data_IF_115653320858
#
_entry.id   IF_115653320858
#
_cell.length_a   1.000
_cell.length_b   1.000
_cell.length_c   1.000
_cell.angle_alpha   90.00
_cell.angle_beta   90.00
_cell.angle_gamma   90.00
#
_symmetry.space_group_name_H-M   'P 1'
#
loop_
_entity.id
_entity.type
_entity.pdbx_description
1 polymer ?
#
# COMPACT_ATOMS: atom_id res chain seq x y z
N UNK A 1 -43.94 -9.27 2.63
CA UNK A 1 -44.20 -10.53 1.96
C UNK A 1 -42.76 -10.84 1.05
N UNK A 2 -42.58 -12.35 2.07
CA UNK A 2 -41.36 -13.60 1.68
C UNK A 2 -41.15 -13.71 0.28
N UNK A 3 -40.23 -12.79 -0.29
CA UNK A 3 -39.63 -12.67 -1.63
C UNK A 3 -39.38 -14.65 -1.80
N UNK A 4 -39.69 -15.12 -2.89
CA UNK A 4 -39.39 -16.59 -3.13
C UNK A 4 -38.34 -16.76 -4.06
N UNK A 5 -37.43 -15.55 -4.25
CA UNK A 5 -36.05 -15.77 -4.97
C UNK A 5 -35.11 -15.30 -3.68
N UNK A 6 -33.86 -16.30 -3.70
CA UNK A 6 -33.46 -16.04 -2.08
C UNK A 6 -32.67 -14.88 -2.63
N UNK A 7 -31.97 -15.04 -3.59
CA UNK A 7 -31.23 -13.67 -3.33
C UNK A 7 -31.46 -12.36 -3.61
N UNK A 8 -33.23 -11.98 -3.50
CA UNK A 8 -33.29 -11.08 -3.77
C UNK A 8 -33.94 -11.03 -1.92
N UNK A 9 -34.59 -11.76 -0.99
CA UNK A 9 -34.61 -12.21 0.06
C UNK A 9 -33.39 -11.70 0.50
N UNK A 10 -32.28 -12.23 0.65
CA UNK A 10 -30.69 -11.85 1.02
C UNK A 10 -30.48 -10.34 0.82
N UNK A 11 -30.87 -9.65 -0.24
CA UNK A 11 -30.90 -8.06 -0.53
C UNK A 11 -31.74 -7.19 0.25
N UNK A 12 -33.37 -7.81 0.23
CA UNK A 12 -33.95 -7.01 1.35
C UNK A 12 -33.68 -7.32 2.42
N UNK A 13 -33.25 -8.18 3.20
CA UNK A 13 -32.40 -9.13 4.80
C UNK A 13 -31.77 -7.62 4.89
N UNK A 14 -30.79 -7.40 4.29
CA UNK A 14 -29.29 -7.05 4.19
C UNK A 14 -29.95 -5.22 4.45
N UNK A 15 -30.60 -4.67 3.39
CA UNK A 15 -30.79 -3.26 3.44
C UNK A 15 -31.56 -2.83 4.33
N UNK A 16 -32.80 -3.95 5.10
CA UNK A 16 -33.62 -4.33 6.00
C UNK A 16 -32.65 -3.51 7.48
N UNK A 17 -31.40 -4.42 7.73
CA UNK A 17 -30.57 -4.10 8.70
C UNK A 17 -29.55 -2.93 8.99
N UNK A 18 -29.68 -2.19 7.05
CA UNK A 18 -28.78 -0.97 7.08
C UNK A 18 -29.87 -0.13 7.60
N UNK A 19 -31.22 0.27 7.11
CA UNK A 19 -31.91 1.11 7.24
C UNK A 19 -32.21 1.05 9.01
N UNK A 20 -32.39 -0.49 9.40
CA UNK A 20 -32.32 -0.19 11.06
C UNK A 20 -31.25 0.58 11.52
N UNK A 21 -30.35 -0.11 11.33
CA UNK A 21 -28.72 0.97 11.63
C UNK A 21 -28.66 2.30 11.44
N UNK A 22 -28.97 3.18 10.44
CA UNK A 22 -29.17 4.16 10.14
C UNK A 22 -30.10 5.08 10.90
N UNK A 23 -31.12 4.27 11.08
CA UNK A 23 -32.01 5.03 12.55
C UNK A 23 -31.62 4.82 13.59
N UNK A 24 -30.64 4.01 14.06
CA UNK A 24 -29.68 3.91 15.54
C UNK A 24 -30.42 3.03 16.17
N UNK A 25 -31.61 1.90 15.62
CA UNK A 25 -31.98 0.82 16.15
C UNK A 25 -31.36 -0.50 16.28
N UNK A 26 -30.14 -0.30 16.88
CA UNK A 26 -29.00 -1.45 17.04
C UNK A 26 -29.05 -3.00 17.07
N UNK A 27 -30.12 -2.63 18.06
CA UNK A 27 -30.78 -4.07 18.26
C UNK A 27 -31.30 -4.30 17.44
N UNK A 28 -32.22 -4.30 16.66
CA UNK A 28 -33.08 -4.75 15.51
C UNK A 28 -32.11 -5.14 14.48
N UNK A 29 -31.70 -4.35 14.17
CA UNK A 29 -30.62 -4.25 12.79
C UNK A 29 -29.43 -5.66 13.55
N UNK A 30 -28.99 -5.90 14.41
CA UNK A 30 -28.30 -7.08 14.67
C UNK A 30 -28.92 -8.27 14.75
N UNK A 31 -30.31 -8.31 14.97
CA UNK A 31 -31.25 -9.33 14.59
C UNK A 31 -31.62 -9.87 13.11
N UNK A 32 -31.34 -8.48 12.62
CA UNK A 32 -31.86 -8.80 10.97
C UNK A 32 -30.45 -8.84 10.53
N UNK A 33 -28.98 -8.99 10.98
CA UNK A 33 -27.63 -9.13 10.48
C UNK A 33 -27.82 -10.80 10.57
N UNK A 34 -27.62 -11.21 11.60
CA UNK A 34 -28.24 -12.72 12.29
C UNK A 34 -28.74 -13.57 11.03
N UNK A 35 -29.95 -13.13 11.24
CA UNK A 35 -31.03 -13.71 10.41
C UNK A 35 -29.99 -14.06 9.22
N UNK A 36 -29.57 -12.83 8.48
CA UNK A 36 -29.13 -13.21 7.00
C UNK A 36 -27.33 -13.71 7.07
N UNK A 37 -27.02 -14.12 8.00
CA UNK A 37 -25.76 -14.72 8.15
C UNK A 37 -26.42 -16.10 8.52
N UNK A 38 -26.75 -16.27 9.30
CA UNK A 38 -27.44 -17.76 9.16
C UNK A 38 -28.45 -18.51 7.73
N UNK A 39 -28.92 -17.71 7.14
CA UNK A 39 -29.65 -17.87 5.62
C UNK A 39 -28.45 -18.34 4.82
N UNK A 40 -28.44 -19.82 5.34
CA UNK A 40 -27.23 -20.97 4.11
C UNK A 40 -27.51 -20.28 3.01
N UNK A 41 -28.85 -20.10 2.30
CA UNK A 41 -28.87 -20.41 0.96
C UNK A 41 -28.82 -18.80 -0.02
N UNK A 42 -28.47 -17.83 0.84
CA UNK A 42 -28.25 -16.80 0.71
C UNK A 42 -26.73 -16.72 -0.30
N UNK A 43 -26.90 -15.45 -1.47
CA UNK A 43 -25.63 -15.59 -1.68
C UNK A 43 -24.04 -15.10 -0.73
N UNK A 44 -22.69 -15.91 -0.44
CA UNK A 44 -21.75 -15.36 0.24
C UNK A 44 -21.24 -14.20 0.48
N UNK A 45 -21.81 -13.64 -0.63
CA UNK A 45 -21.43 -11.63 -0.37
C UNK A 45 -22.69 -10.93 0.78
N UNK A 46 -23.77 -11.55 0.65
CA UNK A 46 -24.60 -10.77 1.30
C UNK A 46 -24.41 -11.24 2.94
N UNK A 47 -24.02 -12.41 2.79
CA UNK A 47 -23.50 -12.90 4.08
C UNK A 47 -22.63 -12.17 5.09
N UNK A 48 -21.26 -12.49 4.37
CA UNK A 48 -20.20 -11.80 4.55
C UNK A 48 -20.42 -9.93 4.84
N UNK A 49 -21.21 -9.59 4.47
CA UNK A 49 -21.56 -7.70 4.50
C UNK A 49 -22.27 -8.06 5.30
N UNK A 50 -23.16 -8.66 5.97
CA UNK A 50 -23.99 -8.31 7.01
C UNK A 50 -22.91 -8.81 8.51
N UNK A 51 -22.16 -9.73 7.95
CA UNK A 51 -21.21 -9.90 9.71
C UNK A 51 -20.23 -8.42 9.76
N UNK A 52 -19.65 -8.02 8.47
CA UNK A 52 -19.24 -6.71 8.90
C UNK A 52 -19.82 -5.78 9.55
N UNK A 53 -21.38 -5.45 8.88
CA UNK A 53 -21.68 -4.68 9.91
C UNK A 53 -22.71 -5.09 11.02
N UNK A 54 -23.08 -6.13 11.20
CA UNK A 54 -23.22 -6.54 12.69
C UNK A 54 -22.12 -5.98 13.72
N UNK A 55 -20.79 -6.58 13.53
CA UNK A 55 -19.46 -5.70 14.26
C UNK A 55 -19.45 -4.44 14.57
N UNK A 56 -19.71 -3.70 13.07
CA UNK A 56 -19.78 -2.16 13.44
C UNK A 56 -21.05 -1.52 14.02
N UNK A 57 -22.44 -3.06 14.28
CA UNK A 57 -23.36 -2.00 15.19
C UNK A 57 -23.05 -2.58 16.63
N UNK A 58 -21.82 -3.44 16.86
CA UNK A 58 -22.22 -4.10 18.42
C UNK A 58 -21.17 -3.11 19.33
N UNK A 59 -20.41 -2.21 18.37
CA UNK A 59 -19.37 -1.25 19.05
C UNK A 59 -20.09 -0.70 20.02
N UNK A 60 -20.06 -1.28 21.38
CA UNK A 60 -19.98 -0.45 22.60
C UNK A 60 -18.17 -0.37 23.33
N UNK A 61 -18.40 0.84 23.75
CA UNK A 61 -16.71 1.01 24.12
C UNK A 61 -15.57 0.04 24.69
N UNK A 62 -16.13 -0.73 25.37
CA UNK A 62 -15.83 -1.52 26.20
C UNK A 62 -15.33 -3.32 25.18
N UNK A 63 -16.59 -3.21 24.09
CA UNK A 63 -16.51 -4.40 23.45
C UNK A 63 -15.51 -4.31 22.16
N UNK A 64 -14.85 -3.65 21.40
CA UNK A 64 -14.20 -2.78 20.58
C UNK A 64 -12.92 -3.94 20.59
N UNK A 65 -11.97 -4.45 21.58
CA UNK A 65 -11.19 -5.82 20.86
C UNK A 65 -11.76 -6.48 20.68
N UNK A 66 -13.00 -7.77 21.09
CA UNK A 66 -13.46 -8.55 20.81
C UNK A 66 -14.25 -8.67 19.64
N UNK A 67 -14.72 -7.21 18.99
CA UNK A 67 -14.80 -7.15 17.34
C UNK A 67 -13.34 -6.87 16.85
N UNK A 68 -12.56 -6.79 16.84
CA UNK A 68 -11.04 -6.36 16.21
C UNK A 68 -10.57 -7.55 15.99
N UNK A 69 -10.85 -9.30 17.11
CA UNK A 69 -10.58 -10.43 17.09
C UNK A 69 -11.25 -10.96 15.91
N UNK A 70 -12.44 -10.72 16.09
CA UNK A 70 -13.96 -11.36 15.24
C UNK A 70 -13.48 -10.56 13.96
N UNK A 71 -13.12 -9.86 13.48
CA UNK A 71 -12.43 -9.29 12.09
C UNK A 71 -11.45 -9.62 11.53
N UNK A 72 -10.43 -10.27 12.86
CA UNK A 72 -8.83 -10.98 12.42
C UNK A 72 -9.63 -12.83 12.33
N UNK A 73 -10.61 -12.85 12.77
CA UNK A 73 -10.64 -14.41 11.94
C UNK A 73 -11.22 -13.89 10.82
N UNK A 74 -12.08 -13.25 10.50
CA UNK A 74 -12.42 -13.45 8.77
C UNK A 74 -11.33 -13.00 8.01
N UNK A 75 -10.17 -12.34 8.25
CA UNK A 75 -9.17 -12.17 7.30
C UNK A 75 -8.36 -13.84 7.76
N UNK A 76 -8.39 -14.42 8.18
CA UNK A 76 -7.77 -15.85 8.04
C UNK A 76 -8.56 -16.58 7.08
N UNK A 77 -9.97 -16.86 6.98
CA UNK A 77 -10.87 -16.79 6.15
C UNK A 77 -10.51 -16.81 4.69
N UNK A 78 -10.31 -18.10 3.77
CA UNK A 78 -9.79 -17.62 2.41
C UNK A 78 -10.92 -17.23 1.64
N UNK A 79 -12.31 -17.60 1.92
CA UNK A 79 -13.07 -16.81 0.72
C UNK A 79 -13.50 -15.72 1.08
N UNK A 80 -13.03 -15.10 2.28
CA UNK A 80 -12.67 -13.39 2.74
C UNK A 80 -12.05 -12.45 1.79
N UNK A 81 -11.06 -13.02 0.65
CA UNK A 81 -9.90 -12.59 0.28
C UNK A 81 -10.73 -11.18 -0.64
N UNK A 82 -11.67 -11.51 -1.38
CA UNK A 82 -12.53 -10.41 -2.11
C UNK A 82 -12.53 -9.25 -1.15
N UNK A 83 -13.00 -9.62 0.05
CA UNK A 83 -13.21 -8.17 0.79
C UNK A 83 -12.58 -7.54 2.05
N UNK A 84 -11.23 -8.64 1.82
CA UNK A 84 -10.26 -7.87 2.98
C UNK A 84 -9.84 -6.08 3.14
N UNK A 85 -10.58 -5.96 1.47
CA UNK A 85 -10.02 -4.15 1.65
C UNK A 85 -11.17 -3.67 3.07
N UNK A 86 -12.10 -4.13 2.94
CA UNK A 86 -13.53 -3.54 3.57
C UNK A 86 -13.43 -4.10 5.47
N UNK A 87 -12.97 -5.33 5.63
CA UNK A 87 -12.32 -5.63 6.81
C UNK A 87 -10.86 -4.56 7.10
N UNK A 88 -10.31 -4.41 6.68
CA UNK A 88 -9.37 -3.91 6.88
C UNK A 88 -9.66 -2.65 7.47
N UNK A 89 -10.48 -1.75 6.47
CA UNK A 89 -11.05 -0.87 6.94
C UNK A 89 -11.81 -0.51 8.00
N UNK A 90 -12.36 -1.51 8.34
CA UNK A 90 -13.44 -1.53 9.65
C UNK A 90 -12.50 -1.45 10.73
N UNK A 91 -11.74 -2.37 11.35
CA UNK A 91 -10.72 -2.72 11.99
C UNK A 91 -9.63 -1.30 12.08
N UNK A 92 -9.06 -0.10 10.78
CA UNK A 92 -8.58 0.83 11.60
C UNK A 92 -9.87 1.76 11.50
N UNK A 93 -10.74 1.85 11.33
CA UNK A 93 -11.88 2.77 12.11
C UNK A 93 -11.98 2.86 13.58
N UNK A 94 -12.06 1.47 13.89
CA UNK A 94 -12.06 0.69 15.46
C UNK A 94 -10.57 1.35 16.31
N UNK A 95 -9.50 1.59 15.50
CA UNK A 95 -8.62 1.74 15.91
C UNK A 95 -8.39 3.24 16.18
N UNK A 96 -9.08 3.73 15.15
CA UNK A 96 -8.95 5.87 15.30
C UNK A 96 -9.86 5.75 16.38
N UNK A 97 -10.80 5.18 16.45
CA UNK A 97 -11.85 5.24 17.62
C UNK A 97 -11.10 4.94 18.95
N UNK A 98 -10.32 4.07 19.12
CA UNK A 98 -9.55 4.12 20.29
C UNK A 98 -8.17 5.14 20.22
N UNK A 99 -7.91 5.97 19.86
CA UNK A 99 -6.96 6.85 19.65
C UNK A 99 -5.46 6.32 19.14
N UNK A 100 -5.50 4.85 18.68
CA UNK A 100 -4.84 4.20 18.23
C UNK A 100 -3.92 4.46 16.86
N UNK A 101 -3.91 5.66 16.31
CA UNK A 101 -3.46 6.39 15.28
C UNK A 101 -2.45 4.93 14.73
N UNK A 102 -1.29 4.89 14.63
CA UNK A 102 -0.36 4.05 14.38
C UNK A 102 -0.97 2.91 13.36
N UNK A 103 -1.84 2.11 14.53
CA UNK A 103 -2.34 0.73 13.90
C UNK A 103 -3.54 1.02 12.92
N UNK A 104 -4.46 2.53 13.10
CA UNK A 104 -5.29 2.62 12.52
C UNK A 104 -4.48 3.17 10.80
N UNK A 105 -3.16 3.99 10.55
CA UNK A 105 -2.44 3.82 9.38
C UNK A 105 -2.05 2.69 9.18
N UNK A 106 -1.56 1.74 9.78
CA UNK A 106 -1.12 0.36 9.28
C UNK A 106 -2.19 -0.17 8.30
N UNK A 107 -3.49 0.16 9.13
CA UNK A 107 -5.15 -1.42 8.68
C UNK A 107 -5.19 -0.45 7.55
N UNK A 108 -5.69 0.93 7.53
CA UNK A 108 -5.75 1.66 5.93
C UNK A 108 -5.04 1.20 4.91
N UNK A 109 -3.59 1.17 5.01
CA UNK A 109 -2.68 1.06 4.10
C UNK A 109 -2.97 -0.86 3.67
N UNK A 110 -3.21 -1.31 4.76
CA UNK A 110 -3.63 -3.20 4.41
C UNK A 110 -4.84 -3.19 3.60
N UNK A 111 -6.04 -2.40 3.87
CA UNK A 111 -7.32 -2.00 3.19
C UNK A 111 -6.70 -1.61 1.35
N UNK A 112 -6.08 -0.77 1.46
CA UNK A 112 -5.46 -0.42 -0.07
C UNK A 112 -4.20 -1.39 -0.85
N UNK A 113 -3.58 -2.05 0.40
CA UNK A 113 -3.26 -3.11 -0.16
C UNK A 113 -3.76 -4.09 -0.78
N UNK A 114 -4.92 -4.61 -0.64
CA UNK A 114 -5.70 -5.81 -1.11
C UNK A 114 -5.99 -5.90 -2.57
N UNK A 115 -5.61 -6.81 -2.69
CA UNK A 115 -5.42 -7.00 -4.47
C UNK A 115 -6.94 -7.21 -4.91
N UNK A 116 -8.06 -7.55 -4.33
CA UNK A 116 -9.08 -7.52 -4.99
C UNK A 116 -10.42 -6.62 -4.64
N UNK A 117 -9.49 -5.64 -3.87
CA UNK A 117 -10.20 -4.26 -3.38
C UNK A 117 -11.22 -3.30 -4.52
N UNK A 118 -12.28 -2.75 -4.10
CA UNK A 118 -12.75 -2.34 -5.23
C UNK A 118 -12.54 -0.53 -4.83
N UNK A 119 -12.43 0.05 -6.53
CA UNK A 119 -11.81 1.98 -6.34
C UNK A 119 -12.73 2.52 -4.81
N UNK A 120 -14.10 2.45 -5.28
CA UNK A 120 -14.49 3.01 -4.12
C UNK A 120 -14.24 2.79 -2.48
N UNK A 121 -13.74 1.77 -2.45
CA UNK A 121 -13.19 1.51 -1.03
C UNK A 121 -11.91 2.06 -1.06
N UNK A 122 -11.04 2.39 -1.99
CA UNK A 122 -9.78 2.45 -1.74
C UNK A 122 -10.43 3.95 -1.49
N UNK A 123 -10.92 4.77 -2.17
CA UNK A 123 -10.92 6.05 -1.82
C UNK A 123 -11.19 6.58 -0.22
N UNK A 124 -12.01 5.90 0.34
CA UNK A 124 -12.78 5.62 1.44
C UNK A 124 -11.17 5.78 2.54
N UNK A 125 -10.46 4.79 2.49
CA UNK A 125 -9.31 4.28 2.58
C UNK A 125 -8.45 5.61 2.85
N UNK A 126 -7.76 6.27 1.60
CA UNK A 126 -7.27 7.29 1.07
C UNK A 126 -7.76 8.55 2.15
N UNK A 127 -9.31 8.89 1.80
CA UNK A 127 -10.05 9.85 2.93
C UNK A 127 -9.41 10.12 4.05
N UNK A 128 -9.38 8.82 5.04
CA UNK A 128 -9.09 8.57 5.98
C UNK A 128 -7.83 8.71 6.54
N UNK A 129 -6.76 8.18 5.59
CA UNK A 129 -5.23 8.33 5.66
C UNK A 129 -4.94 9.87 5.96
N UNK A 130 -5.65 10.64 4.38
CA UNK A 130 -5.46 12.27 4.35
C UNK A 130 -5.77 12.86 5.63
N UNK A 131 -7.10 12.67 6.25
CA UNK A 131 -7.78 13.18 7.16
C UNK A 131 -6.59 13.24 8.63
N UNK A 132 -6.05 11.87 8.38
CA UNK A 132 -4.94 11.97 9.80
C UNK A 132 -4.07 12.74 9.80
N UNK A 133 -3.34 12.60 8.25
CA UNK A 133 -2.12 13.33 8.00
C UNK A 133 -2.47 14.74 7.95
N UNK A 134 -3.35 15.38 7.91
CA UNK A 134 -3.90 16.83 7.91
C UNK A 134 -3.98 17.25 9.35
N UNK A 135 -4.53 16.19 10.01
CA UNK A 135 -4.51 16.54 11.60
C UNK A 135 -3.15 16.58 12.21
N UNK A 136 -1.96 15.83 11.72
CA UNK A 136 -1.27 15.31 12.10
C UNK A 136 -0.19 16.97 11.79
N UNK A 137 -0.53 17.64 10.82
CA UNK A 137 -0.06 18.79 10.56
C UNK A 137 0.93 18.61 9.45
N UNK A 138 0.89 17.21 8.58
CA UNK A 138 1.62 16.71 7.64
C UNK A 138 0.49 16.98 5.99
N UNK A 139 0.47 18.43 5.62
CA UNK A 139 0.31 18.62 4.60
C UNK A 139 0.59 18.05 3.17
N UNK A 140 1.60 17.89 3.09
CA UNK A 140 2.31 17.70 1.82
C UNK A 140 1.68 16.00 1.61
N UNK A 141 1.73 14.72 2.69
CA UNK A 141 1.56 13.74 2.85
C UNK A 141 -0.03 14.00 2.71
N UNK A 142 -1.34 14.38 3.38
CA UNK A 142 -2.32 14.54 3.26
C UNK A 142 -2.54 15.11 1.68
N UNK A 143 -2.23 16.51 0.66
CA UNK A 143 -2.12 16.16 -0.43
C UNK A 143 -2.13 15.25 -1.08
N UNK A 144 -1.30 14.49 -1.03
CA UNK A 144 -0.77 13.12 -1.90
C UNK A 144 -1.93 12.17 -1.78
N UNK A 145 -2.32 11.94 -0.37
CA UNK A 145 -3.60 10.84 -0.40
C UNK A 145 -4.53 11.47 -1.13
N UNK A 146 -5.08 12.95 -0.80
CA UNK A 146 -6.17 13.55 -1.41
C UNK A 146 -6.04 13.19 -3.25
N UNK A 147 -5.08 13.57 -4.12
CA UNK A 147 -4.54 13.55 -5.17
C UNK A 147 -4.86 12.22 -5.82
N UNK A 148 -4.56 11.07 -4.32
CA UNK A 148 -4.44 9.62 -5.06
C UNK A 148 -6.69 9.33 -5.05
N UNK A 149 -7.04 9.86 -4.22
CA UNK A 149 -8.53 9.99 -4.44
C UNK A 149 -8.45 10.55 -5.65
N UNK A 150 -8.35 11.65 -6.16
CA UNK A 150 -9.03 12.14 -7.38
C UNK A 150 -8.53 11.03 -8.59
N UNK A 151 -7.89 10.59 -8.19
CA UNK A 151 -6.92 9.69 -9.38
C UNK A 151 -7.75 8.19 -9.38
N UNK A 152 -8.37 7.95 -8.64
CA UNK A 152 -8.85 6.61 -8.09
C UNK A 152 -10.91 6.74 -8.18
N UNK A 153 -11.56 8.01 -7.90
CA UNK A 153 -12.40 7.96 -8.48
C UNK A 153 -13.17 7.73 -9.42
N UNK A 154 -13.76 6.74 -9.82
CA UNK A 154 -14.94 6.53 -10.76
C UNK A 154 -15.71 7.59 -11.20
N UNK A 155 -16.40 8.43 -10.26
CA UNK A 155 -17.23 9.36 -10.57
C UNK A 155 -16.83 10.70 -9.60
N UNK A 156 -16.15 11.31 -9.89
CA UNK A 156 -16.00 12.62 -9.88
C UNK A 156 -16.99 13.90 -9.57
N UNK A 157 -18.12 13.76 -9.84
CA UNK A 157 -19.32 14.40 -9.72
C UNK A 157 -20.23 14.69 -8.37
N UNK A 158 -19.22 13.52 -7.27
CA UNK A 158 -20.28 13.47 -6.15
C UNK A 158 -20.28 14.30 -5.20
N UNK A 159 -20.73 14.99 -4.70
CA UNK A 159 -20.63 16.20 -3.29
C UNK A 159 -19.19 15.45 -2.46
N UNK A 160 -18.78 14.52 -2.31
CA UNK A 160 -18.10 14.22 -1.52
C UNK A 160 -16.56 14.52 -2.21
N UNK A 161 -16.18 13.96 -3.76
CA UNK A 161 -15.31 14.04 -4.53
C UNK A 161 -14.89 15.72 -4.77
N UNK A 162 -15.84 16.45 -5.05
CA UNK A 162 -15.75 17.75 -5.18
C UNK A 162 -15.62 18.37 -3.86
N UNK A 163 -15.83 18.16 -2.49
CA UNK A 163 -14.98 18.94 -1.48
C UNK A 163 -13.91 17.98 -1.51
N UNK A 164 -13.51 17.16 -1.75
CA UNK A 164 -11.96 16.74 -1.35
C UNK A 164 -11.36 17.72 -2.63
N UNK A 165 -11.52 17.43 -3.65
CA UNK A 165 -11.16 18.17 -4.74
C UNK A 165 -10.92 20.15 -4.32
N UNK A 166 -11.62 20.60 -3.75
CA UNK A 166 -11.66 21.59 -3.20
C UNK A 166 -10.16 21.84 -1.95
N UNK A 167 -10.12 20.83 -1.06
CA UNK A 167 -9.27 20.72 0.14
C UNK A 167 -7.40 20.09 -0.84
N UNK A 168 -7.95 19.77 -1.77
CA UNK A 168 -6.55 19.37 -2.41
C UNK A 168 -6.14 20.51 -3.37
N UNK A 169 -7.25 21.21 -3.65
CA UNK A 169 -6.33 22.57 -4.23
C UNK A 169 -6.05 23.83 -3.30
N UNK A 170 -6.62 23.75 -2.33
CA UNK A 170 -6.25 24.69 -1.01
C UNK A 170 -4.95 24.32 -0.47
N UNK A 171 -4.43 22.87 -0.52
CA UNK A 171 -3.24 22.54 -0.13
C UNK A 171 -2.20 22.51 -1.29
N UNK A 172 -1.98 23.25 -2.52
CA UNK A 172 -1.19 22.98 -3.42
C UNK A 172 -0.43 23.90 -3.17
N UNK A 173 -1.05 25.30 -3.28
CA UNK A 173 0.25 26.10 -2.73
C UNK A 173 0.89 26.28 -1.47
N UNK A 174 0.63 25.50 -0.06
CA UNK A 174 0.97 25.42 1.14
C UNK A 174 2.38 24.29 0.43
N UNK A 175 1.65 23.33 0.25
CA UNK A 175 2.58 22.19 -0.38
C UNK A 175 3.92 22.62 -0.99
N UNK A 176 3.64 23.13 -2.31
CA UNK A 176 4.68 23.46 -2.96
C UNK A 176 5.79 24.09 -2.20
N UNK A 177 5.22 25.30 -1.49
CA UNK A 177 6.13 26.50 -0.73
C UNK A 177 6.91 25.21 0.60
N UNK A 178 6.17 24.11 1.13
CA UNK A 178 6.69 22.83 1.96
C UNK A 178 8.17 22.37 1.42
N UNK A 179 7.55 22.17 0.15
CA UNK A 179 8.41 21.20 -0.53
C UNK A 179 9.57 21.99 -1.16
N UNK A 180 9.82 23.42 -1.35
CA UNK A 180 10.49 24.55 -1.97
C UNK A 180 11.41 24.50 -0.83
N UNK A 181 11.00 24.74 0.75
CA UNK A 181 11.54 25.17 1.86
C UNK A 181 12.17 23.70 2.28
N UNK A 182 11.99 22.71 2.58
CA UNK A 182 12.62 21.39 2.50
C UNK A 182 13.73 21.36 1.79
N UNK A 183 13.29 21.25 0.45
CA UNK A 183 14.70 20.97 -0.53
C UNK A 183 15.44 22.22 -0.64
N UNK A 184 15.50 23.57 -0.62
CA UNK A 184 16.10 24.85 -0.16
C UNK A 184 17.31 24.56 1.09
N UNK A 185 16.39 24.09 2.10
CA UNK A 185 16.72 23.42 3.68
C UNK A 185 18.11 22.55 3.33
N UNK A 186 17.49 21.28 2.65
CA UNK A 186 18.58 20.44 2.59
C UNK A 186 19.64 20.21 1.82
N UNK A 187 18.95 21.27 0.62
CA UNK A 187 20.77 21.94 -0.09
C UNK A 187 21.51 22.94 0.26
N UNK A 188 21.19 23.45 1.29
CA UNK A 188 21.92 24.39 2.26
C UNK A 188 22.50 24.02 2.93
N UNK A 189 22.09 23.08 3.86
CA UNK A 189 22.87 21.94 4.75
C UNK A 189 24.04 20.94 4.26
N UNK A 190 23.67 20.16 3.08
CA UNK A 190 24.86 20.17 2.38
C UNK A 190 25.93 20.84 2.08
N UNK A 191 25.59 22.32 1.55
CA UNK A 191 26.32 23.11 0.95
C UNK A 191 27.09 24.01 2.82
N UNK A 192 26.79 24.01 3.75
CA UNK A 192 27.44 24.01 4.97
C UNK A 192 28.48 23.23 5.33
N UNK A 193 28.38 21.41 4.80
CA UNK A 193 29.09 20.71 5.18
C UNK A 193 30.71 20.63 4.71
N UNK A 194 31.36 20.31 5.68
CA UNK A 194 32.88 20.17 4.71
C UNK A 194 32.58 19.30 3.89
N UNK A 195 34.01 19.49 3.29
CA UNK A 195 34.29 18.44 1.86
C UNK A 195 34.22 17.03 2.04
N UNK A 196 35.15 16.89 3.38
CA UNK A 196 35.26 15.43 3.08
C UNK A 196 33.78 14.70 3.95
N UNK A 197 32.97 15.08 5.15
CA UNK A 197 31.78 14.86 5.52
C UNK A 197 30.56 14.70 4.64
N UNK A 198 30.89 15.62 2.73
CA UNK A 198 29.93 15.85 1.71
C UNK A 198 30.23 14.66 1.33
N UNK A 199 31.49 13.87 0.74
CA UNK A 199 32.11 12.80 -0.26
C UNK A 199 31.60 11.79 1.05
N UNK A 200 31.61 11.51 2.15
CA UNK A 200 31.03 10.43 2.96
C UNK A 200 29.86 10.29 3.07
N UNK A 201 29.28 11.31 2.85
CA UNK A 201 27.19 11.41 2.86
C UNK A 201 27.04 10.64 1.55
N UNK A 202 27.38 11.32 0.43
CA UNK A 202 26.88 10.82 -1.06
C UNK A 202 27.68 9.53 -1.21
N UNK A 203 28.53 8.76 -1.05
CA UNK A 203 28.82 7.41 -0.79
C UNK A 203 28.09 6.68 -0.15
N UNK A 204 27.86 6.96 1.33
CA UNK A 204 26.75 6.21 2.05
C UNK A 204 25.32 6.52 1.10
N UNK A 205 25.02 7.65 0.59
CA UNK A 205 23.53 7.17 0.34
C UNK A 205 24.20 6.82 -1.29
N UNK A 206 25.26 6.59 -2.20
CA UNK A 206 25.28 6.45 -3.25
C UNK A 206 25.17 4.37 -3.41
N UNK A 207 26.03 3.84 -2.40
CA UNK A 207 25.72 2.74 -1.30
C UNK A 207 24.13 2.25 -0.91
N UNK A 208 24.03 3.14 -0.35
CA UNK A 208 22.04 2.73 0.09
C UNK A 208 21.49 2.70 -1.87
N UNK A 209 21.39 3.14 -2.62
CA UNK A 209 20.65 3.45 -4.26
C UNK A 209 21.11 1.66 -4.41
N UNK A 210 22.54 1.80 -4.77
CA UNK A 210 22.76 0.66 -4.91
C UNK A 210 22.16 -1.09 -4.41
N UNK A 211 22.05 -0.93 -3.19
CA UNK A 211 21.69 -2.22 -2.68
C UNK A 211 19.75 -1.95 -2.47
N UNK A 212 19.38 -0.32 -2.95
CA UNK A 212 17.91 -0.92 -3.15
C UNK A 212 17.50 -1.43 -4.71
N UNK A 213 18.48 -0.83 -5.27
CA UNK A 213 18.45 -1.37 -7.27
C UNK A 213 19.07 -2.98 -7.11
N UNK A 214 19.72 -3.32 -6.50
CA UNK A 214 19.99 -4.69 -6.34
C UNK A 214 19.04 -5.66 -5.49
N UNK A 215 18.31 -5.22 -4.60
CA UNK A 215 17.08 -5.91 -4.22
C UNK A 215 15.58 -5.27 -4.87
N UNK A 216 15.93 -4.64 -5.97
CA UNK A 216 14.66 -4.66 -6.88
C UNK A 216 14.70 -5.38 -7.89
N UNK A 217 15.95 -5.46 -8.57
CA UNK A 217 16.52 -6.65 -9.52
C UNK A 217 16.21 -7.86 -9.25
N UNK A 218 16.67 -8.26 -7.69
CA UNK A 218 16.63 -9.58 -7.45
C UNK A 218 15.15 -10.02 -7.25
N UNK A 219 14.82 -8.86 -6.90
CA UNK A 219 12.58 -9.39 -6.80
C UNK A 219 12.41 -9.54 -8.20
N UNK A 220 12.53 -8.31 -9.19
CA UNK A 220 11.94 -8.45 -10.59
C UNK A 220 12.55 -10.20 -11.10
N UNK A 221 13.80 -10.58 -10.68
CA UNK A 221 14.46 -12.21 -11.66
C UNK A 221 13.24 -12.80 -10.64
N UNK A 222 12.99 -12.81 -9.64
CA UNK A 222 12.55 -14.04 -8.71
C UNK A 222 11.11 -14.08 -8.78
N UNK A 223 10.74 -12.65 -9.39
CA UNK A 223 9.05 -12.86 -10.45
C UNK A 223 9.09 -13.30 -11.50
N UNK A 224 9.87 -13.46 -12.28
CA UNK A 224 10.42 -13.65 -13.92
C UNK A 224 10.58 -15.50 -13.95
N UNK A 225 11.57 -16.00 -12.76
CA UNK A 225 11.89 -17.18 -12.48
C UNK A 225 10.42 -18.13 -11.94
N UNK A 226 8.98 -16.87 -11.24
CA UNK A 226 7.94 -17.82 -10.86
C UNK A 226 7.27 -18.02 -12.29
N UNK A 227 7.07 -17.26 -13.40
CA UNK A 227 6.70 -16.79 -14.04
C UNK A 227 6.80 -17.91 -15.44
N UNK A 228 8.15 -18.30 -15.36
CA UNK A 228 8.37 -19.60 -16.65
C UNK A 228 8.04 -20.95 -15.69
N UNK A 229 8.40 -20.81 -14.76
CA UNK A 229 8.41 -22.37 -13.80
C UNK A 229 7.11 -22.95 -14.35
N UNK A 230 5.72 -21.89 -14.47
CA UNK A 230 4.16 -22.25 -14.90
C UNK A 230 3.62 -23.11 -16.15
N UNK A 231 4.66 -22.53 -17.20
CA UNK A 231 4.42 -22.79 -18.67
C UNK A 231 5.13 -23.88 -19.07
N UNK A 232 5.39 -25.31 -18.94
CA UNK A 232 5.93 -26.13 -19.35
C UNK A 232 5.26 -27.38 -18.91
N UNK A 233 4.51 -28.15 -19.70
CA UNK A 233 4.34 -29.64 -19.27
C UNK A 233 3.45 -29.88 -17.89
N UNK A 234 2.76 -30.68 -18.13
CA UNK A 234 1.58 -31.24 -17.79
C UNK A 234 1.74 -32.62 -17.86
N UNK A 235 2.77 -33.25 -17.26
CA UNK A 235 3.15 -34.49 -17.08
C UNK A 235 1.95 -35.51 -15.62
N UNK A 236 0.81 -35.34 -16.21
CA UNK A 236 -0.28 -36.12 -15.55
C UNK A 236 0.23 -37.38 -14.85
N UNK A 237 0.78 -37.47 -13.79
CA UNK A 237 1.48 -38.81 -12.84
C UNK A 237 0.29 -38.64 -11.66
N UNK A 238 -0.78 -39.26 -12.33
CA UNK A 238 -2.06 -40.17 -11.27
C UNK A 238 -1.21 -40.76 -10.39
N UNK A 239 -1.08 -40.52 -9.10
CA UNK A 239 -0.71 -41.01 -7.91
C UNK A 239 -1.13 -40.27 -6.68
N UNK A 240 -2.12 -40.64 -6.24
CA UNK A 240 -3.07 -40.66 -5.60
C UNK A 240 -2.47 -40.14 -4.21
N UNK A 241 -2.67 -39.06 -3.68
CA UNK A 241 -2.74 -38.17 -2.42
C UNK A 241 -1.31 -38.34 -1.39
N UNK A 242 -0.41 -38.37 -2.19
CA UNK A 242 0.56 -38.16 -1.43
C UNK A 242 1.47 -37.36 -1.63
N UNK A 243 2.06 -35.77 -1.05
CA UNK A 243 3.25 -34.74 -1.26
C UNK A 243 4.53 -35.64 -1.70
N UNK A 244 4.63 -34.83 -2.98
CA UNK A 244 6.16 -35.59 -3.61
C UNK A 244 7.23 -35.79 -2.94
N UNK A 245 7.28 -34.94 -1.85
CA UNK A 245 8.58 -35.42 -0.61
C UNK A 245 8.03 -36.54 0.42
N UNK A 246 7.26 -37.34 0.31
CA UNK A 246 6.89 -38.54 1.01
C UNK A 246 7.56 -39.77 0.57
N UNK A 247 7.59 -39.30 -0.84
CA UNK A 247 7.86 -40.63 -1.79
C UNK A 247 9.41 -40.53 -2.34
N UNK A 248 10.10 -41.58 -1.61
CA UNK A 248 11.61 -41.61 -1.71
C UNK A 248 11.69 -41.82 -3.28
N UNK A 249 11.24 -42.92 -4.08
CA UNK A 249 11.34 -43.31 -5.31
C UNK A 249 11.41 -42.07 -6.18
N UNK A 250 10.25 -41.33 -5.90
CA UNK A 250 10.48 -40.33 -6.75
C UNK A 250 11.25 -38.86 -6.85
N UNK A 251 11.51 -39.03 -5.41
CA UNK A 251 12.74 -37.86 -4.89
C UNK A 251 14.22 -38.45 -4.93
N UNK A 252 14.71 -40.17 -5.40
CA UNK A 252 15.31 -39.85 -5.82
C UNK A 252 15.60 -40.09 -7.36
N UNK A 253 14.61 -40.20 -8.09
CA UNK A 253 14.76 -39.96 -9.57
C UNK A 253 14.61 -38.35 -9.81
N UNK A 254 14.13 -37.98 -8.66
CA UNK A 254 14.55 -36.53 -9.60
C UNK A 254 15.56 -35.69 -8.72
N UNK A 255 16.61 -36.41 -8.02
CA UNK A 255 17.72 -35.98 -8.16
C UNK A 255 18.58 -36.21 -9.22
N UNK A 256 18.26 -37.24 -9.30
CA UNK A 256 19.16 -37.88 -11.03
C UNK A 256 19.01 -37.23 -11.85
N UNK A 257 17.45 -36.99 -12.26
CA UNK A 257 17.13 -36.04 -13.32
C UNK A 257 17.77 -34.55 -13.22
N UNK A 258 17.71 -33.89 -11.93
CA UNK A 258 18.25 -32.69 -11.55
C UNK A 258 19.92 -32.35 -11.86
N UNK A 259 20.97 -33.51 -11.42
CA UNK A 259 22.01 -33.55 -11.92
C UNK A 259 22.49 -34.07 -13.17
N UNK A 260 21.52 -34.49 -13.67
CA UNK A 260 21.60 -34.76 -15.09
C UNK A 260 21.18 -33.36 -16.20
N UNK A 261 20.26 -33.02 -15.55
CA UNK A 261 19.83 -31.29 -16.28
C UNK A 261 21.33 -29.99 -16.15
N UNK A 262 21.51 -30.42 -14.89
CA UNK A 262 21.89 -28.84 -14.11
C UNK A 262 23.14 -28.89 -13.43
N UNK A 263 23.63 -30.22 -13.65
CA UNK A 263 24.81 -30.56 -13.16
C UNK A 263 24.95 -30.73 -11.46
N UNK A 264 26.17 -29.91 -10.79
CA UNK A 264 26.29 -30.19 -9.31
C UNK A 264 26.14 -29.01 -9.20
N UNK A 265 24.92 -28.16 -8.95
CA UNK A 265 24.59 -26.74 -8.70
C UNK A 265 25.15 -26.40 -7.26
N UNK A 266 25.82 -26.08 -6.51
CA UNK A 266 24.97 -25.24 -5.29
C UNK A 266 23.82 -24.46 -4.92
N UNK A 267 23.53 -25.08 -3.54
CA UNK A 267 22.59 -24.83 -2.66
C UNK A 267 22.57 -22.91 -2.44
N UNK A 268 22.23 -22.21 -3.58
CA UNK A 268 22.04 -20.87 -3.34
C UNK A 268 20.93 -20.31 -4.18
N UNK A 269 20.55 -19.08 -3.83
CA UNK A 269 19.74 -18.25 -4.77
C UNK A 269 20.04 -17.99 -6.57
N UNK A 270 18.89 -18.09 -6.67
CA UNK A 270 19.27 -18.45 -8.64
C UNK A 270 19.79 -19.66 -8.94
N UNK A 271 20.15 -20.72 -8.26
CA UNK A 271 20.78 -21.70 -8.94
C UNK A 271 20.94 -22.11 -10.54
N UNK A 272 19.49 -21.81 -10.88
CA UNK A 272 19.33 -22.11 -12.54
C UNK A 272 20.00 -21.02 -13.14
N UNK A 273 20.63 -20.09 -13.16
CA UNK A 273 21.59 -19.55 -13.43
C UNK A 273 23.15 -19.78 -13.61
N UNK A 274 23.16 -19.94 -14.91
CA UNK A 274 24.63 -20.18 -15.13
C UNK A 274 25.45 -18.53 -14.86
N UNK A 275 25.31 -18.13 -15.64
CA UNK A 275 26.81 -16.44 -15.22
C UNK A 275 25.33 -15.69 -14.66
N UNK A 276 25.39 -15.32 -12.99
CA UNK A 276 25.27 -13.98 -12.37
C UNK A 276 25.61 -12.89 -12.95
N UNK A 277 26.70 -13.02 -13.44
CA UNK A 277 27.55 -11.14 -13.79
C UNK A 277 26.39 -10.59 -14.91
N UNK A 278 26.11 -11.76 -16.00
CA UNK A 278 25.42 -10.80 -17.13
C UNK A 278 23.70 -10.33 -16.11
N UNK A 279 23.29 -11.04 -14.88
CA UNK A 279 22.01 -10.81 -14.69
C UNK A 279 21.61 -8.83 -13.73
N UNK A 280 23.00 -9.10 -13.00
CA UNK A 280 22.93 -7.68 -12.63
C UNK A 280 22.98 -6.50 -13.37
N UNK A 281 23.62 -6.33 -14.64
CA UNK A 281 23.54 -5.19 -15.66
C UNK A 281 22.43 -5.39 -16.79
N UNK A 282 22.31 -5.96 -17.35
CA UNK A 282 21.30 -6.39 -18.64
C UNK A 282 19.87 -5.79 -18.39
N UNK A 283 19.45 -6.60 -17.25
CA UNK A 283 18.04 -6.07 -16.92
C UNK A 283 17.90 -4.96 -16.66
N UNK A 284 18.60 -4.47 -15.92
CA UNK A 284 18.86 -3.34 -15.49
C UNK A 284 19.38 -1.91 -16.79
N UNK A 285 19.95 -2.37 -17.25
CA UNK A 285 20.66 -1.74 -18.80
C UNK A 285 19.04 -1.64 -19.79
N UNK A 286 18.31 -2.13 -20.05
CA UNK A 286 16.94 -2.38 -21.07
C UNK A 286 16.11 -1.07 -20.87
N UNK A 287 15.96 -0.43 -19.32
CA UNK A 287 15.18 0.13 -18.38
C UNK A 287 15.20 1.48 -18.47
N UNK A 288 17.32 1.89 -18.14
CA UNK A 288 17.44 3.27 -18.23
C UNK A 288 18.89 3.37 -18.89
N UNK A 289 19.04 4.35 -19.93
CA UNK A 289 20.44 4.21 -21.22
C UNK A 289 21.47 4.36 -20.34
N UNK A 290 22.13 3.55 -20.90
CA UNK A 290 23.78 2.58 -20.06
C UNK A 290 24.18 4.36 -19.41
N UNK A 291 24.64 5.23 -20.60
CA UNK A 291 24.70 6.49 -19.73
C UNK A 291 24.26 7.21 -18.32
N UNK A 292 23.25 6.68 -18.07
CA UNK A 292 22.41 7.40 -16.59
C UNK A 292 22.33 6.55 -15.51
N UNK A 293 22.84 5.59 -15.69
CA UNK A 293 23.43 4.11 -15.07
C UNK A 293 24.60 4.82 -14.37
N UNK A 294 25.32 5.03 -15.05
CA UNK A 294 27.23 5.48 -14.50
C UNK A 294 26.66 6.52 -13.95
N UNK A 295 26.22 7.62 -14.26
CA UNK A 295 26.18 9.19 -13.27
C UNK A 295 25.44 8.72 -12.32
N UNK A 296 24.32 7.87 -12.17
CA UNK A 296 23.48 8.02 -11.09
C UNK A 296 24.44 7.04 -9.88
N UNK A 297 25.68 6.61 -10.37
CA UNK A 297 26.44 6.05 -9.22
C UNK A 297 28.44 6.61 -8.95
N UNK A 298 27.94 7.81 -9.75
CA UNK A 298 29.28 8.36 -9.93
C UNK A 298 28.87 9.59 -8.48
N UNK A 299 29.75 9.35 -7.78
CA UNK A 299 30.21 10.71 -6.81
C UNK A 299 30.36 12.05 -7.45
N UNK A 300 30.89 12.48 -8.27
CA UNK A 300 31.40 13.83 -8.78
C UNK A 300 29.90 14.38 -9.38
N UNK A 301 28.35 13.28 -9.90
CA UNK A 301 27.93 14.01 -10.24
C UNK A 301 26.76 14.41 -8.95
N UNK A 302 26.69 14.22 -7.90
CA UNK A 302 26.35 14.77 -7.05
C UNK A 302 26.90 15.65 -6.36
N UNK A 303 28.36 15.63 -5.93
CA UNK A 303 28.79 16.92 -5.78
C UNK A 303 28.45 18.11 -6.41
N UNK A 304 28.40 18.08 -8.01
CA UNK A 304 28.34 19.06 -8.73
C UNK A 304 26.71 19.29 -8.61
N UNK A 305 25.96 19.03 -7.92
CA UNK A 305 24.68 19.11 -7.54
C UNK A 305 24.70 20.27 -6.41
N UNK A 306 25.81 20.34 -5.58
CA UNK A 306 25.94 21.16 -4.40
C UNK A 306 25.98 22.53 -4.89
N UNK A 307 25.58 23.78 -4.22
CA UNK A 307 25.99 25.07 -4.63
C UNK A 307 27.45 25.66 -4.14
N UNK A 308 27.97 25.62 -4.39
CA UNK A 308 29.72 26.33 -4.27
C UNK A 308 29.61 27.82 -4.00
N UNK A 309 29.19 28.17 -4.90
CA UNK A 309 29.29 29.83 -5.21
C UNK A 309 28.29 30.71 -4.27
N UNK A 310 29.01 31.50 -3.90
CA UNK A 310 28.13 32.73 -2.84
C UNK A 310 26.96 33.39 -3.39
N UNK A 311 26.62 33.19 -4.52
CA UNK A 311 25.35 34.36 -5.29
C UNK A 311 24.54 32.76 -5.60
N UNK A 312 24.58 31.71 -5.97
CA UNK A 312 23.72 30.61 -5.60
C UNK A 312 23.18 30.28 -4.43
N UNK A 313 23.95 30.39 -3.32
CA UNK A 313 23.71 30.19 -1.97
C UNK A 313 22.72 31.35 -1.65
N UNK A 314 23.22 32.10 -1.70
CA UNK A 314 22.10 33.93 -1.41
C UNK A 314 21.03 33.99 -2.53
N UNK A 315 20.78 33.16 -3.71
CA UNK A 315 19.67 32.74 -4.69
C UNK A 315 19.16 31.91 -3.53
N UNK A 316 19.25 30.51 -2.94
CA UNK A 316 18.54 29.58 -2.31
C UNK A 316 18.35 30.14 -0.83
N UNK A 317 18.95 30.92 -0.43
CA UNK A 317 18.66 31.58 1.05
C UNK A 317 17.11 32.49 0.70
N UNK A 318 17.01 33.39 -0.29
CA UNK A 318 16.31 34.30 -0.83
C UNK A 318 15.17 33.60 -1.36
N UNK A 319 15.09 32.57 -1.83
CA UNK A 319 13.81 31.64 -2.08
C UNK A 319 13.06 31.11 -0.86
N UNK A 320 14.08 30.41 -0.29
CA UNK A 320 13.76 29.91 1.04
C UNK A 320 12.96 30.58 2.07
N UNK A 321 13.62 32.05 2.29
CA UNK A 321 12.85 32.96 3.16
C UNK A 321 11.56 33.39 2.60
N UNK A 322 11.38 33.54 1.20
CA UNK A 322 10.23 34.02 0.14
C UNK A 322 9.28 33.03 0.67
N UNK A 323 9.57 31.57 0.37
CA UNK A 323 8.70 30.24 1.25
C UNK A 323 8.05 30.65 2.35
N UNK A 324 8.59 30.70 3.27
CA UNK A 324 8.78 30.65 4.64
C UNK A 324 7.56 31.83 5.17
N UNK A 325 8.14 32.80 4.19
CA UNK A 325 7.29 34.35 4.35
C UNK A 325 5.69 34.03 3.87
N UNK A 326 5.96 33.24 2.83
CA UNK A 326 4.09 32.87 2.15
C UNK A 326 3.63 31.55 3.25
N UNK A 327 4.26 30.62 3.49
CA UNK A 327 3.25 29.92 4.51
C UNK A 327 3.22 30.41 5.65
N UNK A 328 3.91 31.44 6.14
CA UNK A 328 3.16 31.89 7.21
C UNK A 328 1.69 32.97 7.19
N UNK A 329 1.78 32.77 5.79
CA UNK A 329 0.79 34.01 5.21
C UNK A 329 -0.63 33.12 5.00
N UNK A 330 -0.12 31.63 4.55
CA UNK A 330 -1.15 30.89 4.45
C UNK A 330 -1.92 30.43 5.50
N UNK A 331 -0.70 29.84 6.57
CA UNK A 331 -1.33 29.30 8.21
C UNK A 331 -1.83 30.44 8.75
N UNK A 332 -1.61 32.01 8.88
CA UNK A 332 -2.74 32.75 9.01
C UNK A 332 -3.90 33.03 8.82
N UNK A 333 -4.03 32.98 7.26
CA UNK A 333 -5.36 33.09 6.93
C UNK A 333 -6.30 31.93 7.03
N UNK A 334 -5.92 30.71 6.64
CA UNK A 334 -6.06 29.83 5.97
C UNK A 334 -6.83 28.50 7.13
N UNK A 335 -5.82 28.90 8.04
CA UNK A 335 -6.01 27.65 8.98
C UNK A 335 -6.19 28.37 11.05
N UNK A 336 -6.53 29.38 11.04
CA UNK A 336 -7.39 30.43 12.21
C UNK A 336 -8.68 29.59 12.71
#
# INVERSE_FOLDING_TARGET
KTSKNKTQRARNLFVLGQLYSLDKIKDTASIVFKKLINFKQAPYKFRIHAEIELAKNSVSDSSSSAIIERYNKLIKNRDNRPYLDKIYYQIAVLQEKKDSVNLAVLNYNNSLRAKQGGAKQKTYSYEKLANIYFKNLDYVTASAYYDSILNVAENKQTLRIKRIERRSKNLTSLTKNEKLLQRNDSILLLASMPKEALEEYFQEYINKIKKEDEALAQKKLNALSFGSSFGGSSLSIDTAGKWYFYNTQSLGFGKGEFKRVWGNRPLEDNWRISDKSIISSDVVAKEVGENQKIARYELSTYLETVPTTSKEIDSLVYDRNTALFELGLIYKEQFK
#
